data_IF_536244377184
#
_entry.id   IF_536244377184
#
_cell.length_a   1.000
_cell.length_b   1.000
_cell.length_c   1.000
_cell.angle_alpha   90.00
_cell.angle_beta   90.00
_cell.angle_gamma   90.00
#
_symmetry.space_group_name_H-M   'P 1'
#
loop_
_entity.id
_entity.type
_entity.pdbx_description
1 polymer ?
#
# COMPACT_ATOMS: atom_id res chain seq x y z
N UNK A 1 -22.24 -30.63 -28.83
CA UNK A 1 -23.35 -29.83 -27.69
C UNK A 1 -22.58 -30.09 -26.31
N UNK A 2 -22.13 -31.19 -25.67
CA UNK A 2 -21.70 -30.80 -24.14
C UNK A 2 -20.14 -30.32 -24.04
N UNK A 3 -19.54 -30.20 -25.13
CA UNK A 3 -18.11 -29.45 -25.09
C UNK A 3 -17.90 -28.44 -24.97
N UNK A 4 -19.15 -27.10 -25.30
CA UNK A 4 -19.77 -26.09 -25.31
C UNK A 4 -19.66 -25.57 -23.91
N UNK A 5 -20.93 -26.38 -23.29
CA UNK A 5 -21.17 -26.55 -21.71
C UNK A 5 -20.22 -26.45 -21.10
N UNK A 6 -18.92 -27.27 -21.27
CA UNK A 6 -17.79 -27.24 -20.30
C UNK A 6 -16.82 -26.04 -20.79
N UNK A 7 -16.56 -25.44 -21.62
CA UNK A 7 -16.07 -23.97 -21.88
C UNK A 7 -17.03 -23.21 -20.99
N UNK A 8 -18.01 -22.63 -21.17
CA UNK A 8 -18.74 -21.83 -20.60
C UNK A 8 -19.04 -21.79 -19.14
N UNK A 9 -18.84 -23.39 -18.38
CA UNK A 9 -18.49 -23.14 -17.24
C UNK A 9 -16.92 -23.06 -17.13
N UNK A 10 -15.78 -23.13 -17.19
CA UNK A 10 -14.61 -22.43 -17.13
C UNK A 10 -14.18 -21.57 -17.06
N UNK A 11 -15.41 -21.02 -18.24
CA UNK A 11 -15.23 -19.09 -18.48
C UNK A 11 -16.12 -18.41 -17.10
N UNK A 12 -17.16 -19.23 -16.65
CA UNK A 12 -18.07 -18.79 -15.52
C UNK A 12 -17.13 -18.84 -13.89
N UNK A 13 -16.70 -20.02 -14.07
CA UNK A 13 -15.75 -20.06 -12.83
C UNK A 13 -14.45 -19.06 -12.69
N UNK A 14 -13.79 -19.14 -13.32
CA UNK A 14 -12.66 -18.18 -14.18
C UNK A 14 -12.73 -16.70 -13.56
N UNK A 15 -14.64 -16.20 -13.94
CA UNK A 15 -13.99 -14.80 -13.73
C UNK A 15 -15.05 -14.63 -12.38
N UNK A 16 -15.91 -15.67 -11.70
CA UNK A 16 -16.32 -15.51 -10.24
C UNK A 16 -15.19 -15.35 -9.20
N UNK A 17 -13.92 -16.05 -9.73
CA UNK A 17 -12.69 -16.19 -9.08
C UNK A 17 -11.82 -14.75 -8.71
N UNK A 18 -11.88 -14.03 -10.50
CA UNK A 18 -11.78 -12.74 -10.33
C UNK A 18 -12.29 -11.81 -9.56
N UNK A 19 -13.59 -11.73 -9.55
CA UNK A 19 -14.27 -10.68 -8.96
C UNK A 19 -14.31 -11.02 -7.78
N UNK A 20 -13.97 -12.02 -6.61
CA UNK A 20 -13.54 -12.50 -5.13
C UNK A 20 -12.49 -11.46 -4.84
N UNK A 21 -12.06 -11.00 -5.53
CA UNK A 21 -10.57 -9.91 -5.27
C UNK A 21 -10.82 -8.49 -4.60
N UNK A 22 -11.71 -8.08 -5.67
CA UNK A 22 -11.73 -6.02 -5.39
C UNK A 22 -12.32 -5.60 -4.53
N UNK A 23 -11.54 -5.45 -3.38
CA UNK A 23 -11.78 -5.08 -2.08
C UNK A 23 -10.03 -3.97 -2.27
N UNK A 24 -9.77 -3.59 -3.93
CA UNK A 24 -8.57 -2.61 -3.93
C UNK A 24 -8.74 -1.57 -3.17
N UNK A 25 -8.98 -1.38 -1.76
CA UNK A 25 -8.70 0.23 -1.38
C UNK A 25 -7.29 0.71 -1.66
N UNK A 26 -7.37 1.97 -1.73
CA UNK A 26 -6.49 2.93 -2.12
C UNK A 26 -6.11 3.86 -1.08
N UNK A 27 -4.36 4.28 -0.75
CA UNK A 27 -4.27 5.11 0.27
C UNK A 27 -4.76 6.48 -0.68
N UNK A 28 -5.44 7.54 0.32
CA UNK A 28 -5.95 8.83 -0.15
C UNK A 28 -4.76 9.75 0.44
N UNK A 29 -3.59 9.55 1.71
CA UNK A 29 -3.24 11.10 2.19
C UNK A 29 -2.35 9.82 3.06
N UNK A 30 -1.11 10.31 3.42
CA UNK A 30 -0.20 10.01 4.45
C UNK A 30 0.06 10.78 5.24
N UNK A 31 0.03 11.22 6.17
CA UNK A 31 0.85 12.31 7.34
C UNK A 31 2.06 11.66 8.51
N UNK A 32 2.79 12.21 8.23
CA UNK A 32 3.90 12.20 9.53
C UNK A 32 3.75 12.81 10.92
N UNK A 33 3.70 12.13 11.96
CA UNK A 33 3.69 12.64 13.13
C UNK A 33 5.14 12.94 13.45
N UNK A 34 5.16 13.96 14.62
CA UNK A 34 6.82 13.54 15.17
C UNK A 34 8.13 14.09 14.33
N UNK A 35 8.04 14.35 13.11
CA UNK A 35 9.13 14.51 12.62
C UNK A 35 9.36 15.45 12.73
N UNK A 36 10.50 16.09 13.43
CA UNK A 36 10.73 16.96 13.94
C UNK A 36 12.72 17.41 12.75
N UNK A 37 13.15 16.19 12.35
CA UNK A 37 14.24 16.33 12.06
C UNK A 37 14.12 16.27 10.23
N UNK A 38 12.78 15.87 9.69
CA UNK A 38 12.96 15.47 8.70
C UNK A 38 11.74 16.19 7.74
N UNK A 39 11.63 17.02 6.92
CA UNK A 39 10.34 16.56 5.76
C UNK A 39 9.21 15.72 5.29
N UNK A 40 8.83 15.33 5.73
CA UNK A 40 7.58 14.77 4.94
C UNK A 40 7.46 14.41 3.57
N UNK A 41 8.35 15.26 2.62
CA UNK A 41 8.68 15.06 1.34
C UNK A 41 9.55 14.23 1.11
N UNK A 42 10.83 14.12 2.31
CA UNK A 42 12.05 13.27 2.25
C UNK A 42 11.63 11.99 2.72
N UNK A 43 10.64 11.90 3.81
CA UNK A 43 10.15 10.74 4.19
C UNK A 43 9.26 9.83 3.17
N UNK A 44 8.44 10.16 2.67
CA UNK A 44 7.71 9.82 1.65
C UNK A 44 8.63 9.25 0.62
N UNK A 45 9.82 9.18 0.31
CA UNK A 45 10.88 8.53 -0.96
C UNK A 45 11.33 6.85 -0.21
N UNK A 46 10.92 7.30 1.18
CA UNK A 46 10.90 5.59 1.75
C UNK A 46 9.83 5.03 1.80
N UNK A 47 9.22 5.53 1.61
CA UNK A 47 7.84 4.72 1.80
C UNK A 47 7.52 4.15 0.13
N UNK A 48 6.69 3.04 0.56
CA UNK A 48 6.04 2.25 -1.21
C UNK A 48 5.06 2.62 -1.16
N UNK A 49 4.24 2.80 0.05
CA UNK A 49 3.00 3.25 -0.24
C UNK A 49 2.52 4.98 -0.18
N UNK A 50 2.24 5.26 -1.65
CA UNK A 50 1.91 6.28 -1.69
C UNK A 50 0.72 6.92 -2.21
N UNK A 51 0.05 7.98 -2.03
CA UNK A 51 -1.13 8.70 -2.10
C UNK A 51 -1.20 8.58 -3.66
N UNK A 52 -2.41 8.74 -5.03
CA UNK A 52 -2.58 8.79 -6.22
C UNK A 52 -2.09 10.35 -6.25
N UNK A 53 -0.84 10.46 -6.80
CA UNK A 53 -0.80 11.78 -7.40
C UNK A 53 -0.29 12.03 -8.67
N UNK A 54 -0.74 13.65 -8.88
CA UNK A 54 -1.14 14.09 -10.68
C UNK A 54 0.49 13.74 -11.60
N UNK A 55 1.58 13.18 -10.79
CA UNK A 55 2.98 12.77 -11.51
C UNK A 55 3.36 11.81 -11.03
N UNK A 56 2.24 10.93 -10.68
CA UNK A 56 2.73 9.65 -10.23
C UNK A 56 1.51 8.27 -10.61
N UNK A 57 1.89 7.71 -12.26
CA UNK A 57 0.69 6.93 -12.59
C UNK A 57 0.59 5.21 -11.97
N UNK A 58 1.13 5.21 -10.80
CA UNK A 58 1.34 4.23 -10.56
C UNK A 58 0.67 4.17 -9.02
N UNK A 59 -0.99 3.90 -8.67
CA UNK A 59 -1.72 3.87 -7.71
C UNK A 59 -1.36 2.49 -6.94
N UNK A 60 -0.74 2.38 -6.05
CA UNK A 60 -0.58 0.80 -5.40
C UNK A 60 -2.01 0.67 -4.33
N UNK A 61 -2.62 -0.77 -4.24
CA UNK A 61 -3.61 -1.04 -3.94
C UNK A 61 -2.72 -1.17 -2.10
N UNK A 62 -3.74 -0.20 -1.03
CA UNK A 62 -3.17 -0.50 0.57
C UNK A 62 -3.19 -1.96 1.01
N UNK A 63 -2.15 -2.06 1.45
CA UNK A 63 -2.08 -3.57 1.93
C UNK A 63 -0.89 -3.15 3.24
N UNK A 64 -1.63 -4.03 4.16
CA UNK A 64 -1.44 -3.96 5.76
C UNK A 64 0.46 -4.46 6.33
N UNK A 65 0.42 -4.95 5.09
CA UNK A 65 1.80 -5.51 4.91
C UNK A 65 2.79 -4.51 4.36
N UNK A 66 2.71 -4.02 3.50
CA UNK A 66 3.64 -2.99 3.04
C UNK A 66 3.62 -1.63 4.10
N UNK A 67 2.53 -1.42 4.33
CA UNK A 67 2.59 -0.32 5.51
C UNK A 67 3.60 -0.90 6.42
N UNK A 68 3.48 -1.96 7.08
CA UNK A 68 5.01 -2.20 8.10
C UNK A 68 5.75 -1.64 7.29
N UNK A 69 6.27 -2.34 6.48
CA UNK A 69 7.88 -2.38 5.90
C UNK A 69 7.64 -0.91 5.31
N UNK A 70 6.96 -0.52 4.84
CA UNK A 70 7.34 1.70 4.76
C UNK A 70 7.87 1.99 6.61
N UNK A 71 7.04 1.59 7.55
CA UNK A 71 7.43 1.96 9.10
C UNK A 71 9.07 1.20 9.39
N UNK A 72 9.45 -0.17 8.71
CA UNK A 72 10.72 -0.36 9.18
C UNK A 72 11.81 0.20 8.69
N UNK A 73 11.23 0.84 7.18
CA UNK A 73 12.13 1.47 6.00
C UNK A 73 12.78 3.05 6.27
N UNK A 74 11.56 3.25 7.26
CA UNK A 74 11.32 4.20 7.79
C UNK A 74 12.39 4.59 8.89
N UNK A 75 12.20 3.31 9.83
CA UNK A 75 13.12 3.43 11.41
C UNK A 75 14.33 3.12 10.42
N UNK A 76 14.71 2.04 9.73
CA UNK A 76 15.96 2.03 9.00
C UNK A 76 16.26 3.27 8.27
N UNK A 77 15.77 4.23 7.85
CA UNK A 77 16.66 5.60 7.49
C UNK A 77 16.88 6.38 8.65
N UNK A 78 16.27 6.78 9.74
CA UNK A 78 16.47 7.61 10.58
C UNK A 78 17.60 6.30 11.36
N UNK A 79 17.89 5.40 11.71
CA UNK A 79 19.20 4.70 11.79
C UNK A 79 20.34 5.17 11.38
N UNK A 80 20.25 4.84 10.05
CA UNK A 80 21.29 5.58 8.85
C UNK A 80 21.59 6.80 9.10
N UNK A 81 20.92 7.90 9.56
CA UNK A 81 21.25 9.29 9.34
C UNK A 81 21.76 9.64 11.46
N UNK A 82 21.86 8.01 12.36
CA UNK A 82 22.34 8.71 13.61
C UNK A 82 21.61 8.81 14.30
N UNK A 83 20.30 8.53 14.07
CA UNK A 83 18.94 8.24 15.48
C UNK A 83 18.68 6.69 15.83
N UNK A 84 19.74 6.44 16.66
CA UNK A 84 19.87 5.13 17.20
C UNK A 84 18.28 4.46 17.68
N UNK A 85 18.43 5.64 18.73
CA UNK A 85 17.05 4.96 19.53
C UNK A 85 15.59 5.52 18.96
N UNK A 86 15.59 5.84 17.28
CA UNK A 86 13.99 6.24 16.58
C UNK A 86 12.92 4.77 16.68
N UNK A 87 12.24 5.48 17.03
CA UNK A 87 10.76 4.16 16.89
C UNK A 87 9.66 5.27 16.28
N UNK A 88 9.14 4.34 14.72
CA UNK A 88 8.20 4.69 14.06
C UNK A 88 7.16 3.79 14.49
N UNK A 89 5.60 4.14 14.68
CA UNK A 89 4.64 3.29 14.50
C UNK A 89 3.79 3.63 13.53
N UNK A 90 3.26 2.57 12.73
CA UNK A 90 2.70 2.48 11.95
C UNK A 90 0.88 3.06 12.47
N UNK A 91 0.01 3.27 11.82
CA UNK A 91 -1.19 3.64 11.98
C UNK A 91 -1.94 3.96 10.26
N UNK A 92 -3.41 3.48 10.74
CA UNK A 92 -3.92 3.68 8.95
C UNK A 92 -5.61 3.87 9.59
N UNK A 93 -6.57 4.58 8.86
CA UNK A 93 -7.73 5.03 9.34
C UNK A 93 -8.52 4.36 7.99
N UNK A 94 -9.67 4.29 8.21
CA UNK A 94 -10.18 3.99 6.55
C UNK A 94 -11.66 4.86 6.80
N UNK A 95 -11.75 5.37 6.08
CA UNK A 95 -13.61 6.53 5.61
C UNK A 95 -14.13 5.69 5.12
N UNK A 96 -14.91 5.63 5.49
CA UNK A 96 -16.69 4.75 4.47
C UNK A 96 -17.25 5.42 3.95
#
# INVERSE_FOLDING_TARGET
MNNIKIILAVITVSVSLFSQSLNNRTVNEITYIGNHSFSASRLIGFSELKPPSILLFSTKSFDRRLLKLDAIALKNFYQSEGFLETTVKDSFSVVG
#
